data_IF_789256914179
#
_entry.id   IF_789256914179
#
_cell.length_a   1.000
_cell.length_b   1.000
_cell.length_c   1.000
_cell.angle_alpha   90.00
_cell.angle_beta   90.00
_cell.angle_gamma   90.00
#
_symmetry.space_group_name_H-M   'P 1'
#
loop_
_entity.id
_entity.type
_entity.pdbx_description
1 polymer ?
#
# COMPACT_ATOMS: atom_id res chain seq x y z
N UNK A 1 14.79 -2.75 -17.20
CA UNK A 1 15.64 -1.11 -16.24
C UNK A 1 16.21 -0.60 -17.20
N UNK A 2 17.33 -0.46 -18.13
CA UNK A 2 17.93 0.65 -18.81
C UNK A 2 16.96 1.94 -19.66
N UNK A 3 15.89 0.93 -20.31
CA UNK A 3 15.20 1.93 -20.96
C UNK A 3 14.63 2.82 -20.38
N UNK A 4 13.93 2.45 -19.02
CA UNK A 4 13.30 3.47 -18.61
C UNK A 4 14.04 3.95 -17.55
N UNK A 5 16.00 3.87 -17.06
CA UNK A 5 16.49 4.61 -16.37
C UNK A 5 16.65 5.56 -17.58
N UNK A 6 17.04 5.61 -19.09
CA UNK A 6 17.18 6.44 -19.71
C UNK A 6 16.40 7.58 -20.38
N UNK A 7 15.48 7.09 -20.36
CA UNK A 7 14.04 7.95 -20.32
C UNK A 7 13.93 8.67 -19.11
N UNK A 8 14.38 7.91 -17.85
CA UNK A 8 14.25 9.43 -16.77
C UNK A 8 15.02 10.48 -16.74
N UNK A 9 16.35 10.15 -17.39
CA UNK A 9 17.66 10.77 -17.43
C UNK A 9 17.31 12.17 -18.83
N UNK A 10 16.77 11.41 -19.64
CA UNK A 10 16.16 12.39 -20.73
C UNK A 10 15.09 13.26 -20.28
N UNK A 11 14.13 13.19 -19.28
CA UNK A 11 13.02 14.10 -18.75
C UNK A 11 13.97 14.78 -17.79
N UNK A 12 14.72 14.67 -17.07
CA UNK A 12 15.33 15.88 -16.02
C UNK A 12 16.61 16.84 -16.55
N UNK A 13 16.76 16.38 -17.93
CA UNK A 13 17.61 16.78 -18.42
C UNK A 13 19.42 16.28 -18.15
N UNK A 14 19.83 15.33 -17.91
CA UNK A 14 21.01 14.80 -17.58
C UNK A 14 21.51 13.98 -18.62
N UNK A 15 22.36 14.97 -19.44
CA UNK A 15 23.16 14.79 -20.53
C UNK A 15 24.67 14.31 -19.96
N UNK A 16 25.01 13.72 -20.92
CA UNK A 16 26.54 12.89 -21.25
C UNK A 16 26.77 11.59 -20.48
N UNK A 17 25.65 10.81 -20.06
CA UNK A 17 25.84 9.34 -19.30
C UNK A 17 25.31 8.65 -21.18
N UNK A 18 27.15 7.50 -21.04
CA UNK A 18 26.81 7.06 -22.36
C UNK A 18 25.98 5.40 -21.82
N UNK A 19 26.13 4.59 -22.93
CA UNK A 19 26.07 2.72 -22.48
C UNK A 19 26.49 2.56 -21.12
N UNK A 20 27.97 2.46 -21.01
CA UNK A 20 28.66 1.98 -19.80
C UNK A 20 28.03 2.92 -18.46
N UNK A 21 28.38 3.84 -18.53
CA UNK A 21 27.10 4.50 -17.13
C UNK A 21 25.75 3.75 -17.16
N UNK A 22 25.14 3.71 -18.01
CA UNK A 22 23.86 3.25 -17.62
C UNK A 22 24.30 1.80 -17.70
N UNK A 23 24.77 0.81 -17.46
CA UNK A 23 25.01 -0.76 -17.27
C UNK A 23 26.00 -0.58 -15.74
N UNK A 24 26.88 0.15 -15.46
CA UNK A 24 27.63 0.65 -14.04
C UNK A 24 26.04 0.96 -13.07
N UNK A 25 25.56 1.66 -13.17
CA UNK A 25 24.10 2.13 -12.70
C UNK A 25 23.10 1.06 -11.93
N UNK A 26 22.77 0.28 -13.28
CA UNK A 26 22.14 -0.62 -12.89
C UNK A 26 22.84 -2.00 -12.22
N UNK A 27 23.90 -2.24 -12.63
CA UNK A 27 24.82 -3.16 -11.86
C UNK A 27 25.02 -2.91 -10.16
N UNK A 28 25.13 -1.37 -10.15
CA UNK A 28 24.91 -1.13 -8.82
C UNK A 28 23.93 -1.21 -7.89
N UNK A 29 23.15 -0.78 -8.78
CA UNK A 29 21.42 -1.07 -8.28
C UNK A 29 20.99 -2.59 -8.19
N UNK A 30 21.74 -3.48 -9.10
CA UNK A 30 20.94 -5.15 -8.60
C UNK A 30 21.97 -5.39 -7.96
N UNK A 31 23.08 -5.03 -7.65
CA UNK A 31 23.86 -5.55 -6.37
C UNK A 31 23.11 -5.05 -5.08
N UNK A 32 22.93 -3.58 -5.01
CA UNK A 32 22.22 -3.30 -3.71
C UNK A 32 20.82 -4.13 -3.18
N UNK A 33 19.66 -4.33 -4.56
CA UNK A 33 19.13 -5.60 -4.46
C UNK A 33 19.32 -6.75 -4.11
N UNK A 34 20.58 -7.47 -4.17
CA UNK A 34 20.35 -8.69 -4.17
C UNK A 34 21.29 -8.54 -2.40
N UNK A 35 21.65 -7.83 -1.78
CA UNK A 35 22.58 -7.90 -0.63
C UNK A 35 21.16 -7.55 0.42
N UNK A 36 20.53 -8.70 1.22
CA UNK A 36 19.46 -8.91 2.28
C UNK A 36 20.04 -8.19 3.41
N UNK A 37 18.89 -7.10 3.58
CA UNK A 37 19.01 -6.16 4.60
C UNK A 37 19.70 -5.11 4.03
N UNK A 38 20.24 -4.70 2.89
CA UNK A 38 21.17 -3.79 2.48
C UNK A 38 20.88 -2.47 3.14
N UNK A 39 19.49 -1.86 3.55
CA UNK A 39 18.60 -1.18 4.27
C UNK A 39 18.06 -1.70 5.34
N UNK A 40 17.41 -1.07 6.31
CA UNK A 40 16.25 -1.62 7.19
C UNK A 40 15.04 -0.39 6.72
N UNK A 41 13.96 -1.24 7.07
CA UNK A 41 12.60 -0.63 6.91
C UNK A 41 12.37 0.71 7.14
N UNK A 42 13.11 1.08 8.54
CA UNK A 42 13.16 2.53 8.82
C UNK A 42 13.81 3.60 7.54
N UNK A 43 15.51 2.71 7.64
CA UNK A 43 16.07 3.85 6.54
C UNK A 43 15.67 3.69 4.75
N UNK A 44 15.04 2.80 4.31
CA UNK A 44 13.96 2.86 2.84
C UNK A 44 13.11 4.04 3.01
N UNK A 45 12.08 4.17 3.86
CA UNK A 45 11.27 5.33 4.34
C UNK A 45 11.98 6.05 4.86
N UNK A 46 13.01 6.57 5.10
CA UNK A 46 14.03 7.68 5.12
C UNK A 46 14.17 8.34 3.59
N UNK A 47 14.54 7.13 3.25
CA UNK A 47 15.05 7.54 1.41
C UNK A 47 14.46 8.17 1.04
N UNK A 48 12.91 7.36 1.15
CA UNK A 48 11.44 7.60 0.42
C UNK A 48 11.01 9.43 0.94
N UNK A 49 11.27 9.54 1.83
CA UNK A 49 10.82 10.87 2.25
C UNK A 49 12.12 12.02 1.88
N UNK A 50 13.31 11.13 1.44
CA UNK A 50 14.26 12.32 0.87
C UNK A 50 14.23 12.28 -0.51
N UNK A 51 13.78 11.29 -0.89
CA UNK A 51 13.69 11.47 -2.58
C UNK A 51 12.37 12.30 -2.73
N UNK A 52 11.24 12.52 -2.38
CA UNK A 52 10.00 13.28 -1.88
C UNK A 52 10.56 14.81 -1.61
N UNK A 53 11.46 14.91 -1.00
CA UNK A 53 11.83 16.77 -0.34
C UNK A 53 11.59 16.92 0.38
N UNK A 54 10.77 15.53 1.80
CA UNK A 54 10.50 15.61 2.76
C UNK A 54 11.15 16.17 4.23
N UNK A 55 12.31 15.60 3.79
CA UNK A 55 12.94 15.51 5.24
C UNK A 55 14.54 16.05 4.54
N UNK A 56 15.57 16.23 5.25
CA UNK A 56 16.80 16.48 5.01
C UNK A 56 17.89 16.87 6.54
N UNK A 57 17.80 15.08 7.00
CA UNK A 57 18.48 14.92 7.92
C UNK A 57 19.91 13.65 7.94
N UNK A 58 20.93 14.25 9.16
CA UNK A 58 22.15 13.58 9.48
C UNK A 58 22.11 12.32 9.20
N UNK A 59 20.77 11.60 9.41
CA UNK A 59 20.72 10.05 9.24
C UNK A 59 20.70 10.06 7.54
N UNK A 60 19.45 11.00 7.15
CA UNK A 60 19.78 10.72 5.50
C UNK A 60 20.78 10.53 4.63
N UNK A 61 21.59 12.17 4.69
CA UNK A 61 23.09 11.98 4.16
C UNK A 61 23.80 10.66 4.61
N UNK A 62 24.10 10.00 5.68
CA UNK A 62 24.93 8.72 5.97
C UNK A 62 24.41 7.85 4.90
N UNK A 63 23.00 7.62 4.65
CA UNK A 63 22.52 7.09 3.27
C UNK A 63 22.98 7.22 2.26
N UNK A 64 23.15 8.27 1.92
CA UNK A 64 23.50 8.90 0.68
C UNK A 64 24.65 8.53 0.29
N UNK A 65 25.64 8.88 1.51
CA UNK A 65 27.02 8.51 1.14
C UNK A 65 27.14 6.69 0.72
N UNK A 66 26.61 5.78 1.49
CA UNK A 66 26.57 4.59 1.97
C UNK A 66 26.37 4.15 0.28
N UNK A 67 25.35 4.65 -0.45
CA UNK A 67 24.65 4.80 -1.74
C UNK A 67 26.03 4.76 -2.47
N UNK A 68 26.62 6.51 -2.39
CA UNK A 68 27.47 7.04 -3.61
C UNK A 68 28.76 5.73 -3.37
N UNK A 69 29.07 5.22 -2.58
CA UNK A 69 30.26 3.83 -1.95
C UNK A 69 29.83 2.76 -3.26
N UNK A 70 28.64 2.46 -3.26
CA UNK A 70 28.61 1.22 -3.72
C UNK A 70 28.01 1.10 -5.64
N UNK A 71 27.91 3.17 -5.86
CA UNK A 71 27.58 3.52 -6.90
C UNK A 71 29.20 3.41 -7.50
N UNK A 72 30.38 4.09 -7.12
CA UNK A 72 31.40 4.30 -6.91
C UNK A 72 32.18 3.04 -7.20
N UNK A 73 31.87 1.68 -6.76
CA UNK A 73 32.39 0.53 -6.86
C UNK A 73 32.37 -0.19 -8.58
N UNK A 74 31.54 0.90 -8.98
CA UNK A 74 31.19 0.35 -10.84
C UNK A 74 31.77 1.38 -11.65
N UNK A 75 31.85 2.96 -10.72
CA UNK A 75 32.04 3.82 -11.85
C UNK A 75 32.80 5.16 -10.54
N UNK A 76 34.38 5.08 -10.41
CA UNK A 76 34.76 5.97 -9.71
C UNK A 76 34.84 7.82 -9.92
N UNK A 77 33.80 7.62 -10.84
CA UNK A 77 33.57 9.29 -11.55
C UNK A 77 32.00 9.72 -10.64
N UNK A 78 31.42 8.67 -10.49
CA UNK A 78 30.38 8.80 -9.36
C UNK A 78 30.19 9.76 -8.70
N UNK A 79 29.45 10.73 -7.88
CA UNK A 79 29.64 11.61 -7.14
C UNK A 79 28.28 12.11 -6.57
N UNK A 80 27.99 12.38 -5.06
CA UNK A 80 26.69 13.20 -4.54
C UNK A 80 26.68 14.45 -5.04
N UNK A 81 27.78 15.17 -5.69
CA UNK A 81 27.74 16.46 -5.92
C UNK A 81 26.85 16.88 -7.34
N UNK A 82 26.17 15.28 -7.78
CA UNK A 82 25.53 15.55 -9.18
C UNK A 82 23.89 14.96 -8.41
N UNK A 83 23.18 15.74 -7.42
CA UNK A 83 22.56 15.82 -7.14
C UNK A 83 21.33 15.49 -7.44
N UNK A 84 20.69 15.99 -8.54
CA UNK A 84 19.42 15.73 -9.61
C UNK A 84 19.98 13.74 -9.96
N UNK A 85 21.06 13.81 -10.65
CA UNK A 85 21.05 12.37 -10.75
C UNK A 85 21.37 10.82 -9.47
N UNK A 86 21.80 11.57 -8.21
CA UNK A 86 21.42 10.78 -6.90
C UNK A 86 19.61 10.81 -6.62
N UNK A 87 19.52 12.24 -7.33
CA UNK A 87 17.53 11.93 -7.06
C UNK A 87 17.08 11.01 -7.63
N UNK A 88 17.45 10.84 -9.17
CA UNK A 88 16.75 9.58 -10.08
C UNK A 88 17.01 8.69 -10.01
N UNK A 89 18.11 8.19 -9.07
CA UNK A 89 19.02 7.07 -8.86
C UNK A 89 18.08 6.52 -7.58
N UNK A 90 18.09 7.17 -6.51
CA UNK A 90 17.26 6.84 -5.32
C UNK A 90 15.55 6.36 -5.89
N UNK A 91 14.99 7.06 -6.32
CA UNK A 91 13.80 7.02 -6.76
C UNK A 91 14.06 5.70 -8.00
N UNK A 92 14.54 5.56 -8.44
CA UNK A 92 14.74 3.90 -9.95
C UNK A 92 14.34 3.16 -8.33
N UNK A 93 15.56 3.48 -7.42
CA UNK A 93 16.17 2.26 -6.72
C UNK A 93 14.90 1.54 -5.59
N UNK A 94 14.29 2.50 -5.21
CA UNK A 94 12.98 2.64 -4.36
C UNK A 94 11.91 1.49 -5.14
N UNK A 95 11.41 2.20 -6.55
CA UNK A 95 10.56 1.87 -7.41
C UNK A 95 11.18 0.06 -7.55
N UNK A 96 12.65 -0.07 -7.71
CA UNK A 96 12.84 -1.42 -8.35
C UNK A 96 12.95 -2.52 -6.77
N UNK A 97 13.16 -2.09 -5.62
CA UNK A 97 12.81 -2.34 -4.38
C UNK A 97 11.45 -3.08 -4.33
N UNK A 98 10.58 -2.06 -3.89
CA UNK A 98 9.42 -2.77 -4.14
C UNK A 98 8.78 -3.10 -5.68
N UNK A 99 9.32 -3.39 -6.31
CA UNK A 99 8.98 -4.10 -7.69
C UNK A 99 9.57 -6.00 -7.10
N UNK A 100 10.78 -5.77 -6.22
CA UNK A 100 11.25 -7.65 -6.22
C UNK A 100 11.04 -7.59 -4.76
N UNK A 101 10.52 -6.82 -3.93
CA UNK A 101 10.37 -7.25 -2.35
C UNK A 101 8.54 -7.45 -2.61
N UNK A 102 7.63 -7.07 -3.02
CA UNK A 102 6.67 -6.94 -3.45
C UNK A 102 5.51 -5.95 -2.63
N UNK A 103 6.54 -4.84 -1.76
CA UNK A 103 6.28 -4.08 -1.20
C UNK A 103 5.86 -2.87 -1.32
N UNK A 104 4.47 -2.63 -1.22
CA UNK A 104 3.97 -1.49 -1.55
C UNK A 104 3.85 0.01 -1.05
N UNK A 105 4.19 -0.18 0.47
CA UNK A 105 4.26 1.44 1.44
C UNK A 105 5.09 2.16 0.58
N UNK A 106 6.17 2.13 0.30
CA UNK A 106 7.34 3.27 0.49
C UNK A 106 6.62 3.65 -1.16
N UNK A 107 5.75 3.13 -1.92
CA UNK A 107 4.74 3.80 -2.78
C UNK A 107 3.74 4.61 -2.86
N UNK A 108 2.99 4.01 -1.97
CA UNK A 108 2.03 4.19 -1.26
C UNK A 108 2.46 5.95 -0.58
N UNK A 109 3.49 5.72 0.03
CA UNK A 109 4.22 6.93 0.62
C UNK A 109 4.39 8.35 -0.77
N UNK A 110 4.81 7.67 -1.67
CA UNK A 110 5.28 8.52 -3.04
C UNK A 110 3.66 9.10 -3.16
N UNK A 111 3.01 8.30 -3.53
CA UNK A 111 1.55 8.72 -3.97
C UNK A 111 0.95 9.55 -3.08
N UNK A 112 0.68 9.00 -2.04
CA UNK A 112 0.13 10.21 -0.89
C UNK A 112 0.91 11.47 -0.80
N UNK A 113 2.12 11.82 -0.80
CA UNK A 113 3.12 12.87 -1.30
C UNK A 113 2.84 13.72 -2.24
N UNK A 114 2.33 13.20 -3.17
CA UNK A 114 2.40 13.46 -4.72
C UNK A 114 1.06 14.71 -4.60
N UNK A 115 0.02 14.73 -4.37
CA UNK A 115 -1.07 15.40 -3.99
C UNK A 115 -0.97 16.56 -2.83
N UNK A 116 0.04 16.44 -1.99
CA UNK A 116 0.11 17.31 -0.85
C UNK A 116 1.44 17.94 -1.65
N UNK A 117 1.88 17.72 -2.48
CA UNK A 117 2.88 18.68 -3.31
C UNK A 117 4.31 18.12 -2.95
N UNK A 118 4.42 17.03 -2.50
CA UNK A 118 5.60 16.62 -2.35
C UNK A 118 5.93 15.90 -3.41
N UNK A 119 6.35 16.15 -4.28
CA UNK A 119 7.07 15.53 -5.68
C UNK A 119 7.97 15.37 -6.04
N UNK A 120 8.31 13.94 -7.09
CA UNK A 120 9.12 13.10 -7.28
C UNK A 120 9.64 14.14 -8.69
N UNK A 121 11.12 13.83 -8.77
CA UNK A 121 11.52 14.55 -10.09
C UNK A 121 11.52 13.72 -11.06
N UNK A 122 11.02 12.59 -11.55
CA UNK A 122 10.66 12.31 -12.84
C UNK A 122 9.28 11.78 -12.46
N UNK A 123 8.38 12.47 -13.73
CA UNK A 123 6.99 11.76 -13.87
C UNK A 123 6.97 10.88 -14.53
N UNK A 124 7.44 10.28 -15.21
CA UNK A 124 7.69 9.00 -15.99
C UNK A 124 7.76 7.92 -14.80
N UNK A 125 8.48 8.22 -13.42
CA UNK A 125 8.95 7.31 -12.37
C UNK A 125 7.59 7.18 -11.93
N UNK A 126 6.79 8.07 -11.42
CA UNK A 126 5.85 8.58 -10.36
C UNK A 126 4.63 7.93 -11.20
N UNK A 127 4.18 8.23 -12.71
CA UNK A 127 3.44 7.04 -13.05
C UNK A 127 3.66 5.77 -13.01
N UNK A 128 4.54 5.18 -13.71
CA UNK A 128 5.20 3.72 -13.20
C UNK A 128 4.81 3.15 -11.81
N UNK A 129 5.36 3.76 -10.70
CA UNK A 129 4.73 3.49 -9.37
C UNK A 129 2.79 3.51 -9.39
N UNK A 130 2.58 4.58 -9.64
CA UNK A 130 0.60 4.66 -9.53
C UNK A 130 0.38 3.60 -10.36
N UNK A 131 0.99 2.86 -11.95
CA UNK A 131 0.41 1.72 -12.57
C UNK A 131 0.69 0.87 -11.70
N UNK A 132 1.81 0.14 -10.98
CA UNK A 132 1.98 -1.12 -10.42
C UNK A 132 1.46 -0.82 -9.00
N UNK A 133 0.88 0.20 -8.48
CA UNK A 133 0.05 0.20 -6.99
C UNK A 133 -1.31 -0.54 -8.15
N UNK A 134 -1.81 -0.02 -9.17
CA UNK A 134 -3.26 -0.20 -9.87
C UNK A 134 -3.23 -1.25 -9.99
N UNK A 135 -1.93 -2.07 -10.65
CA UNK A 135 -1.57 -3.43 -11.20
C UNK A 135 -2.09 -4.46 -9.53
N UNK A 136 -1.57 -4.03 -8.36
CA UNK A 136 -1.38 -4.85 -7.34
C UNK A 136 -2.87 -4.64 -7.14
N UNK A 137 -3.49 -3.34 -6.58
CA UNK A 137 -5.42 -3.05 -6.49
C UNK A 137 -5.84 -4.63 -7.01
N UNK A 138 -5.52 -4.56 -8.57
CA UNK A 138 -6.73 -5.65 -9.52
C UNK A 138 -5.82 -7.01 -8.93
N UNK A 139 -4.89 -7.15 -8.37
CA UNK A 139 -4.36 -8.64 -8.68
C UNK A 139 -4.40 -9.20 -7.21
N UNK A 140 -4.80 -8.11 -6.06
CA UNK A 140 -5.47 -8.52 -4.86
C UNK A 140 -6.67 -9.02 -4.99
N UNK A 141 -7.32 -8.59 -6.29
CA UNK A 141 -9.16 -9.69 -6.15
C UNK A 141 -9.10 -9.79 -7.36
N UNK A 142 -8.04 -10.69 -7.83
CA UNK A 142 -8.30 -10.99 -9.22
C UNK A 142 -8.35 -12.75 -8.85
N UNK A 143 -9.89 -13.15 -9.18
CA UNK A 143 -9.96 -14.57 -8.71
C UNK A 143 -9.41 -15.77 -10.29
N UNK A 144 -8.72 -16.79 -9.89
CA UNK A 144 -8.45 -17.64 -11.11
C UNK A 144 -9.47 -18.70 -11.45
N UNK A 145 -10.07 -18.26 -12.49
CA UNK A 145 -11.58 -19.00 -12.43
C UNK A 145 -10.85 -20.64 -12.96
N UNK A 146 -9.53 -20.87 -13.15
CA UNK A 146 -9.52 -21.80 -13.61
C UNK A 146 -9.19 -22.94 -12.76
N UNK A 147 -9.54 -22.74 -11.76
CA UNK A 147 -9.57 -23.68 -10.38
C UNK A 147 -10.63 -24.85 -10.43
N UNK A 148 -10.88 -25.55 -10.84
CA UNK A 148 -11.61 -26.79 -11.33
C UNK A 148 -11.44 -27.70 -9.72
N UNK A 149 -12.92 -27.15 -9.02
CA UNK A 149 -12.78 -27.57 -7.27
C UNK A 149 -12.85 -29.17 -7.79
N UNK A 150 -11.80 -29.84 -8.00
CA UNK A 150 -11.74 -31.56 -7.80
C UNK A 150 -12.46 -32.13 -6.67
N UNK A 151 -12.94 -32.91 -6.88
CA UNK A 151 -13.27 -33.73 -5.95
C UNK A 151 -12.06 -34.61 -5.04
N UNK A 152 -11.68 -34.25 -4.04
CA UNK A 152 -10.46 -34.67 -3.44
C UNK A 152 -11.16 -35.91 -2.51
N UNK A 153 -10.64 -37.24 -3.46
CA UNK A 153 -11.10 -38.90 -2.93
C UNK A 153 -10.51 -39.22 -1.79
N UNK A 154 -10.34 -38.64 -0.29
CA UNK A 154 -9.44 -39.19 0.81
C UNK A 154 -10.60 -40.05 1.13
N UNK A 155 -9.87 -40.90 0.69
CA UNK A 155 -10.19 -42.74 0.64
C UNK A 155 -8.91 -43.25 1.56
N UNK A 156 -8.19 -42.87 2.64
CA UNK A 156 -8.05 -43.73 3.33
C UNK A 156 -8.73 -45.30 2.97
N UNK A 157 -8.14 -46.04 2.69
CA UNK A 157 -8.58 -47.51 2.66
C UNK A 157 -8.21 -47.82 4.43
N UNK A 158 -8.89 -47.54 5.51
CA UNK A 158 -8.54 -47.51 6.78
C UNK A 158 -8.01 -49.23 6.93
N UNK A 159 -9.02 -50.35 6.42
CA UNK A 159 -8.79 -51.34 5.87
C UNK A 159 -7.36 -51.79 5.40
N UNK A 160 -6.94 -51.16 4.65
CA UNK A 160 -5.18 -51.38 4.22
C UNK A 160 -4.70 -51.44 5.21
N UNK A 161 -4.31 -50.32 6.09
CA UNK A 161 -3.62 -49.78 7.58
C UNK A 161 -3.96 -51.00 8.00
N UNK A 162 -5.09 -51.52 8.65
CA UNK A 162 -5.69 -52.73 9.27
C UNK A 162 -4.91 -54.02 8.89
N UNK A 163 -5.13 -54.07 7.47
CA UNK A 163 -4.54 -55.48 6.80
C UNK A 163 -2.62 -55.75 6.72
N UNK A 164 -2.26 -54.06 6.95
CA UNK A 164 -0.83 -54.22 6.79
C UNK A 164 -0.38 -54.46 8.14
N UNK A 165 -1.07 -54.04 9.39
CA UNK A 165 -0.65 -54.63 10.82
C UNK A 165 -0.88 -55.96 11.60
N UNK A 166 -1.61 -56.55 10.76
CA UNK A 166 -1.51 -58.26 11.03
C UNK A 166 -0.42 -59.04 10.94
N UNK A 167 0.09 -59.43 12.48
CA UNK A 167 1.29 -60.11 11.98
C UNK A 167 1.18 -61.34 11.78
N UNK A 168 2.33 -62.05 10.87
CA UNK A 168 2.62 -62.78 10.41
C UNK A 168 3.53 -63.36 9.26
N UNK A 169 4.51 -62.24 9.30
CA UNK A 169 5.64 -62.20 8.54
C UNK A 169 6.56 -62.50 9.27
N UNK A 170 6.95 -63.46 9.66
CA UNK A 170 8.91 -63.22 10.09
C UNK A 170 9.52 -63.01 9.23
N UNK A 171 9.29 -62.58 8.14
CA UNK A 171 10.67 -62.08 6.71
C UNK A 171 10.83 -60.79 7.02
N UNK A 172 12.31 -60.27 7.03
CA UNK A 172 12.71 -58.94 7.26
C UNK A 172 12.13 -58.01 6.17
N UNK A 173 12.47 -58.70 4.77
CA UNK A 173 11.98 -58.18 3.29
C UNK A 173 10.88 -57.89 3.23
N UNK A 174 9.71 -58.99 3.34
CA UNK A 174 8.40 -58.39 3.77
C UNK A 174 7.88 -57.38 4.17
N UNK A 175 8.65 -57.17 5.27
CA UNK A 175 7.82 -56.03 6.50
C UNK A 175 9.08 -54.15 5.76
N UNK A 176 9.82 -54.91 5.48
CA UNK A 176 10.47 -53.23 4.42
C UNK A 176 10.03 -53.37 3.36
N UNK A 177 9.24 -54.00 2.35
CA UNK A 177 8.25 -53.75 1.18
C UNK A 177 7.13 -53.14 1.72
N UNK A 178 6.26 -53.26 2.74
CA UNK A 178 5.01 -53.43 3.38
C UNK A 178 5.01 -51.61 4.28
N UNK A 179 6.02 -51.71 4.88
CA UNK A 179 6.61 -50.10 5.26
C UNK A 179 6.68 -48.97 4.24
N UNK A 180 7.27 -49.65 3.03
CA UNK A 180 7.80 -48.75 2.02
C UNK A 180 6.25 -48.39 1.41
N UNK A 181 5.37 -49.22 1.12
CA UNK A 181 4.38 -49.31 0.77
C UNK A 181 3.23 -48.07 1.49
N UNK A 182 3.28 -48.30 2.82
CA UNK A 182 2.46 -47.31 3.86
C UNK A 182 2.83 -46.00 3.57
N UNK A 183 4.32 -45.76 3.96
CA UNK A 183 5.16 -44.72 3.62
C UNK A 183 4.67 -43.73 2.05
N UNK A 184 4.96 -44.61 1.08
CA UNK A 184 4.43 -44.38 -0.41
C UNK A 184 2.65 -43.72 -0.72
N UNK A 185 1.63 -44.40 0.46
CA UNK A 185 0.30 -43.97 0.64
C UNK A 185 0.40 -42.91 1.42
N UNK A 186 1.43 -42.52 2.40
CA UNK A 186 1.41 -41.08 3.07
C UNK A 186 1.80 -40.13 2.57
N UNK A 187 2.62 -40.54 1.87
CA UNK A 187 3.31 -38.90 1.03
C UNK A 187 2.30 -38.88 -0.12
N UNK A 188 1.28 -39.58 -0.64
CA UNK A 188 0.25 -39.17 -1.85
C UNK A 188 -0.57 -38.43 -0.88
N UNK A 189 -0.94 -38.82 0.62
CA UNK A 189 -2.37 -38.10 1.06
C UNK A 189 -1.60 -36.95 1.46
N UNK A 190 -0.46 -36.73 2.19
CA UNK A 190 0.37 -35.65 2.21
C UNK A 190 -0.10 -34.54 1.09
N UNK A 191 0.30 -34.95 -0.22
CA UNK A 191 0.36 -34.17 -1.97
C UNK A 191 -1.48 -33.48 -1.60
N UNK A 192 -2.75 -34.49 -1.15
CA UNK A 192 -3.41 -34.36 -1.56
C UNK A 192 -4.00 -33.41 -0.01
N UNK A 193 -3.38 -33.24 0.70
CA UNK A 193 -3.29 -32.46 2.09
C UNK A 193 -3.31 -31.00 1.70
N UNK A 194 -2.28 -31.12 1.18
CA UNK A 194 -1.55 -29.72 0.47
C UNK A 194 -2.46 -28.82 -0.28
N UNK A 195 -2.70 -29.67 -1.47
CA UNK A 195 -3.57 -29.35 -2.56
C UNK A 195 -5.06 -28.97 -1.69
N UNK A 196 -5.41 -29.54 -1.06
CA UNK A 196 -6.74 -29.21 -0.26
C UNK A 196 -6.49 -27.72 0.72
N UNK A 197 -5.26 -27.73 0.86
CA UNK A 197 -4.95 -26.52 1.79
C UNK A 197 -5.18 -25.36 1.03
N UNK A 198 -4.45 -25.50 -0.14
CA UNK A 198 -4.32 -24.26 -0.87
C UNK A 198 -5.41 -23.97 -1.61
N UNK A 199 -6.39 -25.02 -2.06
CA UNK A 199 -7.84 -24.90 -2.41
C UNK A 199 -8.60 -24.03 -1.26
N UNK A 200 -8.09 -24.07 -0.02
CA UNK A 200 -9.04 -24.03 0.80
C UNK A 200 -8.82 -22.20 1.24
N UNK A 201 -7.35 -21.79 1.18
CA UNK A 201 -7.07 -20.84 1.02
C UNK A 201 -7.72 -20.09 -0.16
N UNK A 202 -7.26 -20.57 -1.33
CA UNK A 202 -7.63 -19.23 -2.37
C UNK A 202 -9.37 -19.15 -2.63
N UNK A 203 -10.50 -20.36 -1.51
CA UNK A 203 -11.86 -20.26 -1.88
C UNK A 203 -12.37 -18.88 -0.81
N UNK A 204 -11.49 -19.03 0.58
CA UNK A 204 -11.16 -18.42 1.30
C UNK A 204 -11.23 -16.69 0.83
N UNK A 205 -9.99 -16.59 -0.02
CA UNK A 205 -9.84 -15.30 -0.71
C UNK A 205 -10.80 -15.14 -1.57
N UNK A 206 -11.25 -15.67 -2.36
CA UNK A 206 -12.12 -15.41 -3.12
C UNK A 206 -13.07 -15.04 -2.20
N UNK A 207 -13.86 -15.56 -1.40
CA UNK A 207 -15.27 -15.05 -0.59
C UNK A 207 -14.32 -13.90 0.11
N UNK A 208 -13.22 -13.47 0.72
CA UNK A 208 -13.47 -11.85 1.29
C UNK A 208 -13.40 -11.10 0.03
N UNK A 209 -12.69 -11.61 -0.82
CA UNK A 209 -13.36 -10.43 -2.29
C UNK A 209 -14.58 -10.24 -2.63
N UNK A 210 -15.42 -11.45 -2.54
CA UNK A 210 -17.12 -11.55 -3.06
C UNK A 210 -17.64 -10.11 -2.22
N UNK A 211 -17.46 -11.07 -1.05
CA UNK A 211 -17.83 -9.77 0.45
C UNK A 211 -17.65 -8.35 0.54
N UNK A 212 -16.07 -8.20 0.15
CA UNK A 212 -16.11 -6.98 -0.16
C UNK A 212 -16.45 -6.28 -0.81
N UNK A 213 -16.50 -6.42 -1.95
CA UNK A 213 -17.18 -6.21 -3.56
C UNK A 213 -18.82 -6.17 -3.08
N UNK A 214 -19.30 -6.99 -2.53
CA UNK A 214 -20.81 -6.91 -1.87
C UNK A 214 -21.19 -6.32 -1.65
N UNK A 215 -20.71 -5.70 -0.40
CA UNK A 215 -20.74 -4.99 1.06
C UNK A 215 -20.43 -2.99 0.41
N UNK A 216 -19.53 -3.13 -0.60
CA UNK A 216 -19.60 -1.79 -1.11
C UNK A 216 -20.61 -1.34 -2.24
N UNK A 217 -20.80 -2.41 -2.76
CA UNK A 217 -22.02 -2.26 -3.90
C UNK A 217 -23.27 -1.80 -2.76
N UNK A 218 -23.77 -2.93 -1.74
CA UNK A 218 -25.02 -2.32 -1.19
C UNK A 218 -24.64 -1.34 -0.56
N UNK A 219 -23.91 -0.69 0.21
CA UNK A 219 -23.33 0.70 0.92
C UNK A 219 -23.84 1.87 -0.67
N UNK A 220 -23.32 1.40 -1.60
CA UNK A 220 -23.07 2.31 -2.40
C UNK A 220 -24.64 2.42 -2.86
N UNK A 221 -25.51 1.46 -3.13
CA UNK A 221 -26.85 1.34 -3.23
C UNK A 221 -27.87 2.21 -2.69
N UNK A 222 -27.58 2.07 -1.10
CA UNK A 222 -28.67 2.56 0.04
C UNK A 222 -28.48 3.82 -0.26
N UNK A 223 -27.38 4.91 -0.40
CA UNK A 223 -26.92 6.28 -0.59
C UNK A 223 -27.20 6.87 0.97
N UNK A 224 -26.85 5.71 1.76
CA UNK A 224 -26.90 6.18 3.37
C UNK A 224 -25.89 5.84 4.29
N UNK A 225 -25.18 7.10 4.82
CA UNK A 225 -24.57 7.15 5.96
C UNK A 225 -24.54 6.23 7.25
N UNK A 226 -24.41 5.17 7.21
CA UNK A 226 -24.57 4.72 9.08
C UNK A 226 -23.82 4.98 10.03
N UNK A 227 -23.02 6.13 10.13
CA UNK A 227 -22.09 7.00 10.73
C UNK A 227 -22.88 8.02 11.14
N UNK A 228 -23.06 8.57 10.18
CA UNK A 228 -23.89 9.67 10.36
C UNK A 228 -25.49 9.88 10.71
N UNK A 229 -26.02 8.34 10.14
CA UNK A 229 -27.57 8.06 10.21
C UNK A 229 -28.63 9.40 9.31
N UNK A 230 -27.98 9.19 8.02
CA UNK A 230 -28.77 10.13 7.40
C UNK A 230 -28.09 9.82 5.82
N UNK A 231 -28.96 10.25 4.60
CA UNK A 231 -29.36 10.13 3.73
C UNK A 231 -27.46 11.04 3.07
N UNK A 232 -27.11 10.49 1.95
CA UNK A 232 -26.12 11.68 1.48
C UNK A 232 -26.41 12.32 0.58
N UNK A 233 -27.93 12.14 0.55
CA UNK A 233 -28.54 13.58 -0.33
C UNK A 233 -28.57 14.87 0.41
N UNK A 234 -28.39 14.32 2.25
CA UNK A 234 -28.80 15.56 2.95
C UNK A 234 -27.46 16.20 3.45
N UNK A 235 -26.63 15.78 3.05
CA UNK A 235 -25.13 16.21 3.41
C UNK A 235 -25.00 17.14 2.47
N UNK A 236 -23.61 18.05 2.71
CA UNK A 236 -23.03 18.74 1.92
C UNK A 236 -22.06 18.01 1.43
N UNK A 237 -21.44 18.56 0.34
CA UNK A 237 -20.07 17.69 0.10
C UNK A 237 -18.98 17.20 0.30
N UNK A 238 -18.84 18.25 1.33
CA UNK A 238 -17.48 17.87 2.74
C UNK A 238 -17.18 17.02 3.16
N UNK A 239 -19.06 16.91 4.06
CA UNK A 239 -18.97 15.99 4.63
C UNK A 239 -19.32 14.45 4.07
N UNK A 240 -20.00 14.71 3.01
CA UNK A 240 -20.23 13.41 2.22
C UNK A 240 -18.59 13.10 1.56
N UNK A 241 -17.79 13.71 0.95
CA UNK A 241 -16.71 13.29 1.19
C UNK A 241 -15.71 12.79 2.32
N UNK A 242 -15.91 12.99 3.58
CA UNK A 242 -15.43 12.53 4.72
C UNK A 242 -15.81 10.68 4.96
N UNK A 243 -17.65 11.34 4.76
CA UNK A 243 -18.13 10.16 5.71
C UNK A 243 -17.76 8.84 4.18
N UNK A 244 -17.94 9.31 2.98
CA UNK A 244 -17.94 8.53 2.54
C UNK A 244 -16.37 7.38 2.46
N UNK A 245 -15.36 8.11 2.46
CA UNK A 245 -14.15 7.71 2.26
C UNK A 245 -13.87 6.66 4.02
N UNK A 246 -14.19 7.28 4.97
CA UNK A 246 -14.49 6.63 6.47
C UNK A 246 -15.27 5.38 6.00
N UNK A 247 -16.76 5.47 5.61
CA UNK A 247 -17.47 4.08 5.46
C UNK A 247 -16.83 2.87 4.66
N UNK A 248 -16.03 3.25 3.18
CA UNK A 248 -15.88 3.06 1.94
C UNK A 248 -14.26 1.90 2.33
N UNK A 249 -13.48 3.05 3.88
CA UNK A 249 -12.34 2.19 4.40
C UNK A 249 -12.67 0.68 5.12
N UNK A 250 -14.28 1.28 6.57
CA UNK A 250 -14.57 -0.05 6.89
C UNK A 250 -15.16 -0.85 6.25
N UNK A 251 -15.55 -1.11 4.70
CA UNK A 251 -15.71 -2.21 3.16
C UNK A 251 -14.89 -2.77 3.54
N UNK A 252 -13.67 -2.36 3.23
CA UNK A 252 -12.72 -2.79 2.76
C UNK A 252 -11.37 -3.73 3.40
N UNK A 253 -11.73 -4.94 2.79
CA UNK A 253 -10.67 -6.05 3.54
C UNK A 253 -9.57 -6.40 3.49
N UNK A 254 -8.59 -5.61 2.78
CA UNK A 254 -7.50 -5.95 2.18
C UNK A 254 -6.63 -4.43 3.05
N UNK A 255 -5.27 -4.42 2.39
CA UNK A 255 -4.30 -3.66 2.68
C UNK A 255 -4.69 -2.35 1.86
N UNK A 256 -4.53 -2.55 0.80
CA UNK A 256 -5.02 -1.78 -0.66
C UNK A 256 -6.66 -2.04 -0.69
N UNK A 257 -7.20 -0.71 -1.06
CA UNK A 257 -8.48 -0.10 -1.74
C UNK A 257 -8.64 -0.72 -3.15
N UNK A 258 -9.94 -0.72 -3.22
CA UNK A 258 -10.66 -1.39 -4.60
C UNK A 258 -9.74 -0.49 -5.80
N UNK A 259 -9.72 -0.50 -7.12
CA UNK A 259 -9.01 0.09 -8.05
C UNK A 259 -9.80 0.86 -8.30
N UNK A 260 -11.31 0.81 -8.32
CA UNK A 260 -12.02 1.54 -8.48
C UNK A 260 -12.68 2.85 -7.81
N UNK A 261 -12.09 3.01 -6.29
CA UNK A 261 -12.12 3.34 -4.77
C UNK A 261 -11.80 5.11 -5.54
N UNK A 262 -11.35 5.23 -6.20
CA UNK A 262 -11.81 6.80 -7.24
C UNK A 262 -13.34 7.38 -7.28
N UNK A 263 -13.60 6.57 -8.27
CA UNK A 263 -15.14 6.58 -8.73
C UNK A 263 -16.25 6.34 -8.16
N UNK A 264 -15.92 5.55 -6.87
CA UNK A 264 -16.78 5.38 -6.14
C UNK A 264 -16.85 6.71 -4.85
N UNK A 265 -16.08 7.25 -4.78
CA UNK A 265 -15.75 8.51 -4.08
C UNK A 265 -16.49 9.72 -4.69
N UNK A 266 -16.40 9.74 -6.35
CA UNK A 266 -16.61 10.77 -6.91
C UNK A 266 -18.57 10.43 -7.06
N UNK A 267 -18.72 9.33 -7.14
CA UNK A 267 -20.33 8.81 -7.17
C UNK A 267 -21.36 9.17 -5.69
N UNK A 268 -20.52 8.65 -4.56
CA UNK A 268 -20.71 9.15 -3.39
C UNK A 268 -20.95 10.59 -3.12
N UNK A 269 -20.17 11.41 -3.24
CA UNK A 269 -19.73 12.74 -3.23
C UNK A 269 -20.83 13.25 -4.08
N UNK A 270 -20.56 13.19 -5.62
CA UNK A 270 -22.20 13.76 -6.02
C UNK A 270 -23.46 13.80 -5.70
N UNK A 271 -23.95 12.64 -5.06
CA UNK A 271 -25.19 13.03 -4.30
C UNK A 271 -25.85 13.55 -3.26
N UNK A 272 -24.48 14.39 -3.02
CA UNK A 272 -24.90 15.89 -1.73
C UNK A 272 -25.27 17.05 -2.42
N UNK A 273 -25.80 17.90 -1.48
CA UNK A 273 -25.93 19.36 -1.78
C UNK A 273 -24.92 20.03 -2.68
N UNK A 274 -24.88 20.26 -3.38
CA UNK A 274 -23.24 21.28 -4.18
C UNK A 274 -23.06 22.78 -3.21
N UNK A 275 -21.97 22.33 -2.90
CA UNK A 275 -21.41 23.68 -2.59
C UNK A 275 -20.68 25.08 -3.05
N UNK A 276 -20.66 25.97 -2.69
CA UNK A 276 -20.59 27.23 -3.01
C UNK A 276 -18.62 27.10 -2.30
N UNK A 277 -17.97 27.59 -3.93
CA UNK A 277 -16.59 27.57 -4.40
C UNK A 277 -15.73 26.34 -5.01
N UNK A 278 -15.48 26.56 -6.21
CA UNK A 278 -14.67 25.27 -6.93
C UNK A 278 -13.76 24.93 -6.05
N UNK A 279 -12.92 25.74 -5.74
CA UNK A 279 -11.71 25.27 -4.93
C UNK A 279 -11.06 25.83 -3.63
N UNK A 280 -12.29 25.23 -2.35
CA UNK A 280 -11.68 25.44 -1.03
C UNK A 280 -10.24 25.48 -0.75
N UNK A 281 -9.67 25.81 0.31
CA UNK A 281 -8.21 25.61 1.21
C UNK A 281 -8.53 24.08 1.77
N UNK A 282 -8.05 23.35 2.14
CA UNK A 282 -7.86 22.38 3.17
C UNK A 282 -8.54 23.03 4.61
N UNK A 283 -8.12 23.90 5.12
CA UNK A 283 -7.98 24.58 6.25
C UNK A 283 -9.63 24.75 6.14
N UNK A 284 -10.18 25.85 5.51
CA UNK A 284 -11.82 25.75 5.26
C UNK A 284 -12.65 24.85 5.14
N UNK A 285 -12.14 23.78 4.09
CA UNK A 285 -13.03 22.44 4.28
C UNK A 285 -12.73 21.60 5.25
N UNK A 286 -11.91 21.95 6.61
CA UNK A 286 -11.76 21.23 7.72
C UNK A 286 -12.36 21.63 8.65
N UNK A 287 -12.66 23.14 8.97
CA UNK A 287 -13.77 24.00 9.55
C UNK A 287 -15.09 23.92 9.07
N UNK A 288 -15.39 23.52 7.98
CA UNK A 288 -16.94 23.48 7.43
C UNK A 288 -17.42 22.35 7.99
N UNK A 289 -16.50 21.29 8.67
CA UNK A 289 -17.34 20.13 9.45
C UNK A 289 -17.06 20.17 10.62
N UNK A 290 -18.30 19.45 11.00
CA UNK A 290 -19.53 19.56 13.13
C UNK A 290 -17.62 18.63 13.48
N UNK A 291 -16.90 19.20 14.52
CA UNK A 291 -16.22 18.38 15.45
C UNK A 291 -16.90 17.31 16.24
N UNK A 292 -18.38 17.48 16.29
CA UNK A 292 -19.42 16.72 17.15
C UNK A 292 -19.29 15.53 16.29
N UNK A 293 -19.15 15.21 14.95
CA UNK A 293 -19.58 14.28 13.90
C UNK A 293 -18.74 13.61 13.64
N UNK A 294 -17.11 14.26 13.68
CA UNK A 294 -15.74 13.80 13.29
C UNK A 294 -15.82 12.28 13.42
N UNK A 295 -15.38 11.18 12.43
CA UNK A 295 -15.69 9.94 13.09
C UNK A 295 -14.07 9.42 13.85
N UNK A 296 -14.14 8.63 14.37
CA UNK A 296 -12.14 8.11 15.41
C UNK A 296 -11.50 7.47 13.76
N UNK A 297 -10.55 7.92 14.23
CA UNK A 297 -9.32 7.33 12.70
C UNK A 297 -8.25 6.89 13.85
N UNK A 298 -7.47 5.55 13.36
CA UNK A 298 -5.98 5.04 14.13
C UNK A 298 -5.31 6.32 13.82
N UNK A 299 -3.94 6.15 14.82
CA UNK A 299 -3.30 6.85 14.77
C UNK A 299 -2.01 7.61 13.25
N UNK A 300 -2.02 8.99 13.35
CA UNK A 300 -0.95 9.01 12.15
C UNK A 300 0.27 8.91 12.24
N UNK A 301 0.95 7.59 11.48
CA UNK A 301 2.42 7.35 11.88
C UNK A 301 3.13 8.32 11.25
N UNK A 302 3.24 8.80 9.82
CA UNK A 302 3.83 9.52 9.09
C UNK A 302 3.08 10.92 8.82
N UNK A 303 3.22 12.31 9.29
CA UNK A 303 2.11 13.61 9.56
C UNK A 303 2.70 13.92 8.50
N UNK A 304 3.83 14.18 7.66
CA UNK A 304 4.19 14.78 6.76
C UNK A 304 3.76 14.43 5.40
N UNK A 305 2.95 13.54 5.33
CA UNK A 305 2.10 12.50 4.24
C UNK A 305 0.81 12.11 4.44
N UNK A 306 0.22 12.46 5.84
CA UNK A 306 -0.99 12.47 6.80
C UNK A 306 -1.54 13.35 6.64
N UNK A 307 -1.54 15.17 6.50
CA UNK A 307 -1.77 16.15 6.81
C UNK A 307 -3.33 16.14 6.67
N UNK A 308 -4.28 16.08 6.14
CA UNK A 308 -5.57 15.79 6.13
C UNK A 308 -5.92 15.14 7.74
N UNK A 309 -5.49 13.79 7.53
CA UNK A 309 -5.83 13.09 8.93
C UNK A 309 -5.05 13.42 10.10
N UNK A 310 -4.41 14.17 10.23
CA UNK A 310 -3.73 14.80 11.40
C UNK A 310 -4.38 15.96 11.39
N UNK A 311 -5.08 16.50 10.95
CA UNK A 311 -6.03 18.02 10.81
C UNK A 311 -7.24 17.11 11.75
N UNK A 312 -7.55 16.19 11.04
CA UNK A 312 -9.10 16.04 10.99
C UNK A 312 -9.31 15.28 12.92
N UNK A 313 -7.83 15.10 12.87
CA UNK A 313 -7.67 14.19 14.43
C UNK A 313 -7.35 15.52 15.25
N UNK A 314 -6.58 16.32 15.00
CA UNK A 314 -6.43 17.49 16.12
C UNK A 314 -7.78 18.50 15.92
N UNK A 315 -8.43 18.46 15.00
CA UNK A 315 -10.02 19.11 15.32
C UNK A 315 -11.11 18.24 16.61
N UNK A 316 -10.56 16.85 16.22
CA UNK A 316 -11.38 16.17 16.88
C UNK A 316 -10.97 16.68 18.16
N UNK A 317 -9.53 16.06 18.49
CA UNK A 317 -9.05 16.11 20.07
C UNK A 317 -9.28 17.65 20.57
N UNK A 318 -9.60 18.42 20.19
CA UNK A 318 -9.49 19.69 20.50
C UNK A 318 -11.61 20.51 20.59
N UNK A 319 -11.55 19.57 20.00
CA UNK A 319 -13.62 19.68 20.06
C UNK A 319 -13.26 19.01 21.60
N UNK A 320 -13.46 17.36 22.21
CA UNK A 320 -13.43 16.96 23.04
C UNK A 320 -13.02 17.91 24.35
N UNK A 321 -11.87 19.31 24.29
CA UNK A 321 -11.54 20.18 25.34
C UNK A 321 -12.27 21.36 25.20
N UNK A 322 -13.29 21.82 24.37
CA UNK A 322 -14.56 22.68 24.24
C UNK A 322 -13.53 23.80 23.63
N UNK A 323 -12.39 23.90 22.61
CA UNK A 323 -11.76 24.66 22.23
C UNK A 323 -11.86 24.91 20.67
N UNK A 324 -12.76 24.48 19.94
CA UNK A 324 -13.20 24.44 18.39
C UNK A 324 -11.87 25.26 17.78
N UNK A 325 -11.85 26.85 18.17
CA UNK A 325 -10.83 27.34 17.39
C UNK A 325 -9.26 27.38 17.15
N UNK A 326 -9.22 26.29 18.27
CA UNK A 326 -7.70 26.25 18.18
C UNK A 326 -7.05 24.90 17.99
N UNK A 327 -8.13 24.19 16.59
CA UNK A 327 -7.52 23.04 16.33
C UNK A 327 -6.29 23.21 15.46
N UNK A 328 -5.92 24.26 14.31
CA UNK A 328 -4.67 24.47 13.70
C UNK A 328 -3.35 24.59 14.31
N UNK A 329 -3.41 25.15 16.21
CA UNK A 329 -2.41 25.07 16.68
C UNK A 329 -1.88 24.19 17.04
N UNK A 330 -2.75 22.95 17.24
CA UNK A 330 -2.85 21.42 17.97
C UNK A 330 -1.87 21.08 16.40
N UNK A 331 -2.79 21.02 15.63
CA UNK A 331 -2.28 20.47 14.17
C UNK A 331 -0.36 20.94 14.01
N UNK A 332 -0.26 22.34 13.79
CA UNK A 332 1.02 22.80 13.47
C UNK A 332 2.26 22.02 14.56
N UNK A 333 2.05 21.94 16.03
CA UNK A 333 2.85 21.03 16.49
C UNK A 333 3.30 19.87 15.96
N UNK A 334 2.32 19.16 15.34
CA UNK A 334 2.31 17.84 14.87
C UNK A 334 2.75 17.78 13.43
N UNK A 335 2.53 18.83 12.65
CA UNK A 335 2.72 18.54 11.26
C UNK A 335 2.92 19.80 10.52
N UNK A 336 4.39 19.65 10.02
CA UNK A 336 5.07 21.03 9.42
C UNK A 336 4.29 21.21 7.96
N UNK A 337 2.88 20.70 7.85
CA UNK A 337 2.59 21.34 6.07
C UNK A 337 1.43 22.62 6.47
N UNK A 338 1.68 23.11 5.53
CA UNK A 338 0.66 24.38 5.56
C UNK A 338 -0.13 23.98 4.93
N UNK A 339 -1.21 23.75 5.24
CA UNK A 339 -3.18 23.67 4.98
C UNK A 339 -3.63 24.79 4.23
N UNK A 340 -3.27 25.72 4.61
CA UNK A 340 -3.86 27.46 3.70
C UNK A 340 -3.23 27.09 1.97
N UNK A 341 -1.99 26.82 1.82
CA UNK A 341 -1.47 27.03 0.69
C UNK A 341 -2.54 25.87 -0.10
N UNK A 342 -3.15 24.47 0.52
CA UNK A 342 -3.29 23.46 -0.59
C UNK A 342 -5.28 23.65 -0.59
N UNK A 343 -5.19 23.91 -2.01
CA UNK A 343 -6.41 24.17 -2.32
C UNK A 343 -7.09 22.53 -3.42
N UNK A 344 -8.33 22.16 -2.81
CA UNK A 344 -8.57 21.07 -3.57
C UNK A 344 -10.18 21.02 -3.21
N UNK A 345 -11.15 20.45 -4.04
CA UNK A 345 -11.91 20.14 -4.62
C UNK A 345 -12.70 19.12 -3.16
N UNK A 346 -14.11 18.86 -2.77
CA UNK A 346 -14.41 17.74 -2.04
C UNK A 346 -14.13 16.25 -2.53
N UNK A 347 -14.21 16.00 -3.45
CA UNK A 347 -14.17 14.90 -4.14
C UNK A 347 -12.42 14.70 -4.01
N UNK A 348 -11.39 15.99 -4.48
CA UNK A 348 -10.00 15.19 -4.02
C UNK A 348 -9.63 15.37 -2.41
N UNK A 349 -10.43 16.15 -1.87
CA UNK A 349 -10.12 16.11 -0.47
C UNK A 349 -10.28 15.05 0.02
N UNK A 350 -11.39 14.19 -0.31
CA UNK A 350 -12.39 12.38 0.06
C UNK A 350 -11.11 11.75 -0.85
N UNK A 351 -10.31 11.72 -2.14
CA UNK A 351 -9.30 11.22 -2.33
C UNK A 351 -7.88 11.19 -1.75
N UNK A 352 -7.26 12.23 -1.26
CA UNK A 352 -6.47 12.58 -0.32
C UNK A 352 -7.04 11.69 1.05
N UNK A 353 -8.13 11.79 1.31
CA UNK A 353 -8.21 11.24 2.73
C UNK A 353 -7.92 9.68 2.69
N UNK A 354 -8.80 9.47 1.66
CA UNK A 354 -8.57 7.87 1.35
C UNK A 354 -6.88 7.26 1.50
N UNK A 355 -6.31 8.06 0.57
CA UNK A 355 -5.18 7.45 0.59
C UNK A 355 -4.06 7.77 1.78
N UNK A 356 -4.23 8.44 2.62
CA UNK A 356 -3.86 9.27 4.15
C UNK A 356 -4.50 7.86 4.92
N UNK A 357 -5.37 7.67 4.52
CA UNK A 357 -5.92 6.20 5.96
C UNK A 357 -5.80 4.70 5.24
N UNK A 358 -5.39 4.79 3.97
CA UNK A 358 -4.80 3.49 3.36
C UNK A 358 -3.26 3.78 3.50
N UNK A 359 -2.63 4.30 3.80
CA UNK A 359 -1.10 4.47 3.80
C UNK A 359 -0.92 4.51 5.82
N UNK A 360 -1.78 4.86 6.29
CA UNK A 360 -2.15 4.37 7.83
C UNK A 360 -2.12 2.86 7.78
N UNK A 361 -3.35 2.51 7.13
CA UNK A 361 -3.16 1.09 7.57
C UNK A 361 -1.87 -0.39 6.76
N UNK A 362 -1.35 0.50 6.22
CA UNK A 362 -0.28 -0.47 5.54
C UNK A 362 0.51 -0.32 6.44
N UNK A 363 1.00 0.39 7.33
CA UNK A 363 1.92 1.02 8.72
C UNK A 363 1.17 0.20 9.71
N UNK A 364 0.40 -0.05 10.20
CA UNK A 364 0.04 -1.01 11.04
C UNK A 364 0.50 -2.29 10.66
N UNK A 365 -0.02 -2.84 9.77
CA UNK A 365 -0.03 -4.28 8.98
C UNK A 365 1.66 -4.80 9.50
N UNK A 366 2.43 -3.71 8.54
CA UNK A 366 4.06 -4.05 8.28
C UNK A 366 4.92 -3.82 10.14
N UNK A 367 4.06 -3.50 11.37
CA UNK A 367 4.56 -3.17 12.22
C UNK A 367 3.58 -4.27 13.19
N UNK A 368 3.33 -5.68 12.80
CA UNK A 368 2.86 -6.47 13.43
C UNK A 368 1.49 -6.54 14.32
N UNK A 369 0.95 -5.71 12.85
CA UNK A 369 -0.33 -5.81 13.91
C UNK A 369 -1.70 -6.60 13.36
N UNK A 370 -1.73 -7.74 13.97
CA UNK A 370 -3.03 -8.99 13.74
C UNK A 370 -4.20 -8.49 13.19
#
# INVERSE_FOLDING_TARGET
MKTLLRKCYQEVGIAGANATTFENRISAIEHLLSVDDFFTNYEWMSLTKWAMGVVEDENTESLLVRLEEEFCRTDNSFSLANTKEMHILVEFLIFQYCQNSENTLLLSMVICGHCVGWKTRSKLLYQKMIDYINNVRLSLRQFNSDLSIRTIDIQIPIQTIITLLEPENEDDEAREEQIAQLTGELEKDNVQLHKLTEQIHELNSALLVQREESDILWWMLTEWSETCQKSYRDMNQVEAALFSVYELNYHVKFALGPYAAKQILIKMVSLAKPGGSESPTVASLIDSLDGSTLPEFEECNITEFQPILSALKAKKEVFHKERNSEWMKHYEMRCKKELDNLSMTAVEFGQQLYREIELGRQLFTENGGE
#
